data_IF_527634256376
#
_entry.id   IF_527634256376
#
_cell.length_a   1.000
_cell.length_b   1.000
_cell.length_c   1.000
_cell.angle_alpha   90.00
_cell.angle_beta   90.00
_cell.angle_gamma   90.00
#
_symmetry.space_group_name_H-M   'P 1'
#
loop_
_entity.id
_entity.type
_entity.pdbx_description
1 polymer ?
#
# COMPACT_ATOMS: atom_id res chain seq x y z
N UNK A 1 -13.23 7.40 17.88
CA UNK A 1 -13.33 6.49 16.82
C UNK A 1 -11.80 6.98 15.79
N UNK A 2 -10.81 6.28 15.74
CA UNK A 2 -9.43 6.93 15.07
C UNK A 2 -10.42 7.18 13.91
N UNK A 3 -10.70 8.53 12.89
CA UNK A 3 -11.06 8.98 11.40
C UNK A 3 -10.17 8.31 10.77
N UNK A 4 -10.33 7.01 10.26
CA UNK A 4 -9.44 6.28 9.32
C UNK A 4 -9.24 7.25 8.46
N UNK A 5 -8.34 8.25 7.42
CA UNK A 5 -8.36 9.37 6.64
C UNK A 5 -7.02 8.45 5.86
N UNK A 6 -7.42 7.73 4.83
CA UNK A 6 -6.69 6.85 4.13
C UNK A 6 -5.63 7.48 3.06
N UNK A 7 -6.48 8.98 2.38
CA UNK A 7 -5.92 9.93 1.92
C UNK A 7 -4.79 10.30 2.59
N UNK A 8 -5.12 10.66 3.86
CA UNK A 8 -3.94 11.06 4.64
C UNK A 8 -2.64 10.56 4.55
N UNK A 9 -2.91 9.22 5.16
CA UNK A 9 -2.19 8.31 5.31
C UNK A 9 -1.10 8.17 4.45
N UNK A 10 -1.95 7.93 3.04
CA UNK A 10 -1.21 7.47 1.83
C UNK A 10 -0.37 8.96 1.23
N UNK A 11 -0.92 10.15 1.60
CA UNK A 11 -0.66 11.34 1.77
C UNK A 11 1.08 11.25 2.39
N UNK A 12 1.09 11.46 3.61
CA UNK A 12 2.28 10.91 4.74
C UNK A 12 3.41 10.40 4.24
N UNK A 13 2.86 8.60 3.70
CA UNK A 13 3.33 7.99 2.99
C UNK A 13 3.94 8.55 1.36
N UNK A 14 3.57 9.22 0.84
CA UNK A 14 4.13 9.83 -0.18
C UNK A 14 5.15 10.93 0.03
N UNK A 15 4.68 11.75 1.29
CA UNK A 15 6.01 12.89 1.74
C UNK A 15 7.26 12.00 2.24
N UNK A 16 7.19 10.99 3.09
CA UNK A 16 7.79 10.03 3.36
C UNK A 16 9.07 9.50 2.41
N UNK A 17 8.41 8.85 1.48
CA UNK A 17 9.37 8.16 0.06
C UNK A 17 9.98 9.66 -0.67
N UNK A 18 10.00 11.10 -0.53
CA UNK A 18 10.40 12.15 -0.87
C UNK A 18 11.81 13.02 0.11
N UNK A 19 11.59 12.11 1.30
CA UNK A 19 13.01 12.32 2.30
C UNK A 19 13.86 11.74 2.10
N UNK A 20 15.24 12.12 1.65
CA UNK A 20 16.35 11.84 1.06
C UNK A 20 16.87 10.70 2.53
N UNK A 21 17.22 9.01 2.20
CA UNK A 21 17.44 8.38 3.04
C UNK A 21 16.03 7.79 4.03
N UNK A 22 15.35 7.99 3.59
CA UNK A 22 14.33 7.61 4.16
C UNK A 22 13.74 6.09 3.37
N UNK A 23 13.93 5.17 4.33
CA UNK A 23 13.27 3.81 4.29
C UNK A 23 11.80 3.57 4.99
N UNK A 24 11.12 3.10 4.34
CA UNK A 24 9.63 2.94 5.34
C UNK A 24 10.04 1.27 5.42
N UNK A 25 10.08 0.68 6.74
CA UNK A 25 10.00 -0.58 7.47
C UNK A 25 8.46 -1.03 6.99
N UNK A 26 8.67 -2.98 6.91
CA UNK A 26 7.40 -3.41 6.91
C UNK A 26 5.92 -2.79 7.54
N UNK A 27 5.82 -1.86 8.71
CA UNK A 27 4.68 -1.65 9.23
C UNK A 27 4.26 -0.22 8.57
N UNK A 28 5.65 0.87 8.13
CA UNK A 28 5.09 1.68 6.88
C UNK A 28 4.42 1.39 5.85
N UNK A 29 4.86 0.31 5.43
CA UNK A 29 4.28 -0.16 4.33
C UNK A 29 3.08 -0.46 4.46
N UNK A 30 2.65 -1.64 5.14
CA UNK A 30 1.37 -2.62 5.31
C UNK A 30 1.01 -1.66 6.04
N UNK A 31 0.88 -0.46 6.63
CA UNK A 31 -0.38 0.84 6.57
C UNK A 31 -0.48 1.53 5.54
N UNK A 32 0.57 1.69 4.80
CA UNK A 32 0.09 2.57 3.37
C UNK A 32 -0.68 0.99 2.23
N UNK A 33 -0.26 0.57 2.21
CA UNK A 33 -1.36 -1.12 1.74
C UNK A 33 -2.77 -0.82 2.58
N UNK A 34 -2.89 -0.73 3.81
CA UNK A 34 -3.99 -1.10 4.08
C UNK A 34 -5.26 -0.05 3.95
N UNK A 35 -4.40 1.32 3.94
CA UNK A 35 -5.04 3.07 3.52
C UNK A 35 -5.44 2.93 1.78
N UNK A 36 -4.20 2.50 1.13
CA UNK A 36 -5.06 2.20 -0.43
C UNK A 36 -5.59 1.00 -0.71
N UNK A 37 -6.22 0.30 0.36
CA UNK A 37 -7.39 -0.83 0.52
C UNK A 37 -8.16 -0.14 0.74
N UNK A 38 -8.97 0.88 1.38
CA UNK A 38 -9.53 1.54 1.56
C UNK A 38 -9.82 2.35 0.89
N UNK A 39 -9.61 2.91 -0.56
CA UNK A 39 -9.79 3.59 -1.46
C UNK A 39 -10.03 2.72 -2.49
N UNK A 40 -11.28 3.30 -3.36
CA UNK A 40 -11.08 2.59 -4.59
C UNK A 40 -10.56 2.74 -5.83
N UNK A 41 -9.04 2.74 -5.65
CA UNK A 41 -8.13 3.58 -6.44
C UNK A 41 -6.70 2.55 -6.47
N UNK A 42 -6.74 1.52 -7.61
CA UNK A 42 -5.49 1.15 -8.24
C UNK A 42 -4.23 1.54 -8.34
N UNK A 43 -4.25 2.45 -8.98
CA UNK A 43 -3.18 3.76 -9.04
C UNK A 43 -2.32 3.45 -7.82
N UNK A 44 -3.34 4.09 -6.56
CA UNK A 44 -2.25 4.22 -5.39
C UNK A 44 -1.56 2.82 -5.02
N UNK A 45 -2.54 1.69 -4.94
CA UNK A 45 -1.78 0.39 -5.08
C UNK A 45 -0.71 -0.23 -5.76
N UNK A 46 -0.64 0.38 -7.24
CA UNK A 46 0.55 0.05 -7.88
C UNK A 46 1.78 0.53 -7.94
N UNK A 47 1.69 2.46 -7.13
CA UNK A 47 2.37 2.83 -6.90
C UNK A 47 3.41 2.27 -5.71
N UNK A 48 2.56 1.88 -4.86
CA UNK A 48 2.71 0.98 -3.24
C UNK A 48 3.41 -0.42 -3.47
N UNK A 49 3.16 -0.88 -4.76
CA UNK A 49 3.68 -2.53 -5.32
C UNK A 49 4.90 -2.21 -5.46
N UNK A 50 4.91 -1.26 -6.67
CA UNK A 50 6.32 -0.89 -6.82
C UNK A 50 7.43 -0.41 -6.28
N UNK A 51 6.87 0.58 -5.53
CA UNK A 51 7.85 0.71 -3.95
C UNK A 51 8.75 -0.71 -3.57
N UNK A 52 7.66 -1.28 -2.93
CA UNK A 52 7.66 -2.94 -2.10
C UNK A 52 9.16 -3.83 -2.81
N UNK A 53 9.03 -3.57 -4.25
CA UNK A 53 9.65 -4.78 -5.15
C UNK A 53 10.92 -3.81 -5.33
N UNK A 54 11.08 -2.41 -5.26
CA UNK A 54 12.58 -1.69 -5.23
C UNK A 54 13.14 -1.39 -4.24
N UNK A 55 12.35 -1.81 -3.16
CA UNK A 55 12.69 -1.74 -1.67
C UNK A 55 13.32 -3.40 -1.41
N UNK A 56 12.89 -4.34 -1.86
CA UNK A 56 13.19 -5.84 -1.92
C UNK A 56 12.70 -6.01 -0.53
N UNK A 57 11.06 -5.62 -0.52
CA UNK A 57 10.50 -6.54 0.52
C UNK A 57 8.94 -7.16 -0.18
N UNK A 58 9.17 -7.44 -1.14
CA UNK A 58 8.53 -8.49 -1.91
C UNK A 58 8.62 -9.65 -1.73
N UNK A 59 9.66 -10.25 -0.96
CA UNK A 59 9.59 -11.83 -0.36
C UNK A 59 8.49 -11.33 0.76
N UNK A 60 8.61 -10.12 1.84
CA UNK A 60 7.40 -10.37 3.20
C UNK A 60 6.00 -11.29 2.72
N UNK A 61 5.84 -12.10 3.38
CA UNK A 61 4.36 -12.98 2.86
C UNK A 61 3.34 -12.31 3.47
N UNK A 62 3.34 -11.25 5.02
CA UNK A 62 2.83 -10.37 5.24
C UNK A 62 2.52 -9.34 4.11
N UNK A 63 3.29 -8.75 3.68
CA UNK A 63 2.83 -7.42 2.76
C UNK A 63 2.65 -8.58 1.04
N UNK A 64 2.97 -9.15 0.63
CA UNK A 64 2.35 -10.15 -0.30
C UNK A 64 0.44 -10.10 -0.21
N UNK A 65 0.24 -10.95 1.00
CA UNK A 65 -1.32 -11.19 1.33
C UNK A 65 -1.62 -9.93 1.98
N UNK A 66 -1.54 -8.36 2.18
CA UNK A 66 -1.57 -7.17 2.39
C UNK A 66 -2.04 -6.57 0.88
N UNK A 67 -0.77 -6.90 -0.22
CA UNK A 67 -1.28 -6.58 -1.58
C UNK A 67 -2.26 -7.23 -2.13
N UNK A 68 -2.43 -8.36 -1.78
CA UNK A 68 -3.42 -9.35 -2.73
C UNK A 68 -4.89 -8.91 -2.79
N UNK A 69 -5.29 -8.57 -1.10
CA UNK A 69 -6.81 -8.08 -0.06
C UNK A 69 -6.67 -6.47 -0.96
N UNK A 70 -5.40 -6.01 -1.18
CA UNK A 70 -5.53 -4.50 -1.67
C UNK A 70 -6.17 -4.42 -2.97
N UNK A 71 -5.58 -5.30 -4.30
CA UNK A 71 -5.88 -5.76 -5.31
C UNK A 71 -7.39 -6.02 -5.51
N UNK A 72 -7.76 -6.93 -4.79
CA UNK A 72 -9.22 -7.65 -4.63
C UNK A 72 -10.31 -6.19 -4.39
N UNK A 73 -9.64 -5.63 -3.33
CA UNK A 73 -10.68 -4.36 -3.11
C UNK A 73 -10.91 -3.14 -4.31
N UNK A 74 -9.63 -2.74 -4.43
CA UNK A 74 -9.54 -1.67 -5.53
C UNK A 74 -10.19 -2.62 -6.89
N UNK A 75 -10.76 -3.55 -7.00
CA UNK A 75 -11.61 -4.28 -8.44
C UNK A 75 -10.63 -4.71 -9.11
N UNK A 76 -9.44 -4.87 -8.90
CA UNK A 76 -8.81 -5.86 -10.20
C UNK A 76 -8.79 -7.10 -10.18
N UNK A 77 -9.06 -7.56 -9.16
CA UNK A 77 -9.14 -9.02 -9.23
C UNK A 77 -10.05 -9.45 -9.89
N UNK A 78 -10.85 -9.64 -11.31
CA UNK A 78 -12.14 -10.10 -11.50
C UNK A 78 -12.34 -11.24 -10.41
N UNK A 79 -13.47 -10.89 -9.78
CA UNK A 79 -14.36 -12.50 -9.40
C UNK A 79 -14.79 -13.70 -10.75
N UNK A 80 -13.95 -14.41 -10.60
CA UNK A 80 -14.67 -15.26 -11.73
C UNK A 80 -15.54 -16.14 -11.17
N UNK A 81 -17.24 -16.13 -11.81
CA UNK A 81 -18.39 -16.15 -11.79
C UNK A 81 -18.60 -17.31 -12.88
#
# INVERSE_FOLDING_TARGET
AKKDQPEEALLLYSLMQKVPNSKPNIFTVSSAVAAAAAIPCIRRGKEIHAHIVRAGLDSDEVLWSSLMDMYGKCGCIMKHE
#
